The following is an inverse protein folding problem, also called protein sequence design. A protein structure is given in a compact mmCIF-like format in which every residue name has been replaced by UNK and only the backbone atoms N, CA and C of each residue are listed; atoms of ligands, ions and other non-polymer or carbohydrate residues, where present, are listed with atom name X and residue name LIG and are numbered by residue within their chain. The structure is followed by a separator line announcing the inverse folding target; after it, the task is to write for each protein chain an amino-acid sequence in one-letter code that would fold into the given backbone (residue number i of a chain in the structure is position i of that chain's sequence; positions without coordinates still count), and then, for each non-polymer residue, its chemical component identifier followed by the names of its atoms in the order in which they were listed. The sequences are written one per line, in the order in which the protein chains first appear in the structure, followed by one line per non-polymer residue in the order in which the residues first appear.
data_IF_634032527663
#
_entry.id   IF_634032527663
#
_cell.length_a   1.000
_cell.length_b   1.000
_cell.length_c   1.000
_cell.angle_alpha   90.00
_cell.angle_beta   90.00
_cell.angle_gamma   90.00
#
_symmetry.space_group_name_H-M   'P 1'
#
loop_
_entity.id
_entity.type
_entity.pdbx_description
1 polymer ?
#
# COMPACT_ATOMS: atom_id res chain seq x y z
N UNK A 1 8.51 -18.80 19.91
CA UNK A 1 9.18 -17.64 20.03
C UNK A 1 8.45 -16.37 20.69
N UNK A 2 8.62 -15.74 21.55
CA UNK A 2 7.85 -14.71 22.21
C UNK A 2 8.38 -13.52 21.14
N UNK A 3 7.28 -12.64 20.48
CA UNK A 3 7.87 -11.85 20.28
C UNK A 3 7.84 -10.57 21.03
N UNK A 4 8.90 -9.77 20.49
CA UNK A 4 8.91 -8.66 20.84
C UNK A 4 7.97 -8.08 20.96
N UNK A 5 7.77 -7.21 22.53
CA UNK A 5 6.50 -5.63 22.01
C UNK A 5 7.29 -4.73 22.43
N UNK A 6 6.80 -3.40 21.97
CA UNK A 6 6.65 -2.07 22.74
C UNK A 6 5.20 -1.62 22.71
N UNK A 7 5.19 -1.33 24.12
CA UNK A 7 3.94 -0.29 24.76
C UNK A 7 4.16 1.08 23.63
N UNK A 8 3.04 1.45 22.88
CA UNK A 8 3.17 2.82 22.49
C UNK A 8 1.86 3.21 22.89
N UNK A 9 1.73 4.54 23.48
CA UNK A 9 0.41 5.58 23.21
C UNK A 9 0.44 6.55 22.87
N UNK A 10 -0.69 6.59 22.09
CA UNK A 10 -1.14 7.49 21.52
C UNK A 10 -2.64 8.19 21.63
N UNK A 11 -2.98 9.61 21.21
CA UNK A 11 -4.29 10.30 21.22
C UNK A 11 -5.27 9.88 19.77
N UNK A 12 -6.23 9.50 19.81
CA UNK A 12 -7.21 9.16 18.88
C UNK A 12 -8.17 9.80 19.29
N UNK A 13 -9.19 10.54 18.43
CA UNK A 13 -10.83 10.97 18.37
C UNK A 13 -11.45 9.55 18.87
N UNK A 14 -12.11 9.97 20.37
CA UNK A 14 -13.02 8.55 20.56
C UNK A 14 -14.04 7.86 20.52
N UNK A 15 -14.45 8.97 19.04
CA UNK A 15 -15.11 7.98 18.44
C UNK A 15 -14.53 6.72 17.48
N UNK A 16 -13.38 7.23 17.36
CA UNK A 16 -12.36 6.28 16.65
C UNK A 16 -12.10 4.66 17.30
N UNK A 17 -11.78 5.30 18.77
CA UNK A 17 -11.73 4.34 19.57
C UNK A 17 -12.88 3.49 20.08
N UNK A 18 -14.12 4.14 20.51
CA UNK A 18 -14.98 3.09 20.60
C UNK A 18 -15.37 2.16 19.25
N UNK A 19 -15.28 2.99 17.89
CA UNK A 19 -15.66 1.89 16.87
C UNK A 19 -14.56 0.59 16.82
N UNK A 20 -13.26 1.39 16.95
CA UNK A 20 -12.41 0.00 17.23
C UNK A 20 -12.48 -1.17 18.14
N UNK A 21 -13.01 -0.55 19.25
CA UNK A 21 -13.16 -1.70 20.42
C UNK A 21 -14.36 -2.56 19.73
N UNK A 22 -15.95 -1.65 19.54
CA UNK A 22 -16.68 -2.59 19.06
C UNK A 22 -16.56 -3.34 17.83
N UNK A 23 -15.59 -2.95 17.17
CA UNK A 23 -15.17 -3.69 15.46
C UNK A 23 -14.47 -5.27 16.15
N UNK A 24 -13.62 -4.71 17.53
CA UNK A 24 -12.97 -6.27 17.98
C UNK A 24 -13.91 -7.41 18.34
N UNK A 25 -14.44 -6.21 19.40
CA UNK A 25 -15.81 -7.44 20.26
C UNK A 25 -16.27 -7.99 18.90
N UNK A 26 -17.26 -7.33 17.73
CA UNK A 26 -18.08 -7.99 17.11
C UNK A 26 -17.52 -9.53 16.28
N UNK A 27 -16.03 -9.04 16.00
CA UNK A 27 -14.88 -10.14 15.09
C UNK A 27 -14.03 -10.83 16.07
N UNK A 28 -14.83 -11.19 17.73
CA UNK A 28 -13.99 -11.86 18.56
C UNK A 28 -12.81 -11.74 18.74
N UNK A 29 -12.33 -10.75 18.05
CA UNK A 29 -10.73 -10.01 17.97
C UNK A 29 -10.78 -9.41 19.30
N UNK A 30 -9.21 -9.09 19.65
CA UNK A 30 -8.26 -7.95 20.90
C UNK A 30 -8.46 -6.61 19.83
N UNK A 31 -8.10 -5.46 20.63
CA UNK A 31 -8.00 -4.37 19.95
C UNK A 31 -6.56 -4.89 19.44
N UNK A 32 -5.29 -5.16 20.30
CA UNK A 32 -4.41 -5.25 19.67
C UNK A 32 -3.61 -5.93 18.39
N UNK A 33 -4.67 -6.97 18.15
CA UNK A 33 -5.07 -7.99 16.70
C UNK A 33 -5.65 -6.64 15.88
N UNK A 34 -6.69 -6.05 16.15
CA UNK A 34 -6.82 -4.92 15.35
C UNK A 34 -5.69 -4.50 14.06
N UNK A 35 -5.05 -3.56 15.25
CA UNK A 35 -4.04 -2.74 15.04
C UNK A 35 -2.83 -3.84 14.51
N UNK A 36 -2.67 -4.71 15.18
CA UNK A 36 -1.34 -5.51 14.52
C UNK A 36 -1.64 -6.07 13.19
N UNK A 37 -3.23 -6.22 12.52
CA UNK A 37 -3.34 -6.72 11.51
C UNK A 37 -3.21 -5.90 10.30
N UNK A 38 -4.04 -4.49 10.63
CA UNK A 38 -4.11 -2.94 9.90
C UNK A 38 -2.38 -3.06 9.27
N UNK A 39 -0.91 -2.88 10.82
CA UNK A 39 -0.09 -2.59 10.67
C UNK A 39 0.92 -3.76 9.71
N UNK A 40 0.46 -5.18 9.41
CA UNK A 40 0.78 -5.89 8.71
C UNK A 40 0.34 -5.94 7.05
N UNK A 41 -1.03 -5.09 6.84
CA UNK A 41 -0.82 -4.78 6.32
C UNK A 41 -0.63 -3.77 4.92
N UNK A 42 -0.47 -2.76 6.07
CA UNK A 42 0.29 -1.33 5.36
C UNK A 42 1.37 -2.25 5.26
N UNK A 43 2.95 -2.69 5.92
CA UNK A 43 4.05 -3.09 5.52
C UNK A 43 4.25 -4.23 4.43
N UNK A 44 2.77 -4.35 4.32
CA UNK A 44 2.68 -5.68 2.61
C UNK A 44 2.76 -4.50 1.50
N UNK A 45 1.64 -3.34 1.42
CA UNK A 45 2.00 -2.13 0.82
C UNK A 45 2.46 -1.54 0.53
N UNK A 46 3.93 -1.51 1.39
CA UNK A 46 5.02 -0.24 1.52
C UNK A 46 5.98 -1.57 0.75
N UNK A 47 5.66 -2.82 0.79
CA UNK A 47 6.80 -3.72 0.23
C UNK A 47 5.67 -4.12 -1.18
N UNK A 48 5.08 -3.51 -1.59
CA UNK A 48 4.17 -3.94 -3.15
C UNK A 48 4.70 -2.65 -3.88
N UNK A 49 5.47 -1.51 -3.53
CA UNK A 49 6.26 -0.89 -4.42
C UNK A 49 6.79 -1.72 -5.46
N UNK A 50 6.88 -1.80 -6.73
CA UNK A 50 7.09 -2.66 -7.38
C UNK A 50 8.47 -3.26 -7.49
N UNK A 51 9.52 -3.72 -7.70
CA UNK A 51 10.82 -3.46 -8.02
C UNK A 51 11.67 -2.67 -9.08
N UNK A 52 12.08 -1.87 -9.66
CA UNK A 52 12.25 -1.63 -10.92
C UNK A 52 12.11 -2.13 -11.77
N UNK A 53 12.91 -3.74 -11.74
CA UNK A 53 12.59 -4.58 -12.65
C UNK A 53 11.18 -5.20 -12.85
N UNK A 54 10.67 -5.13 -11.82
CA UNK A 54 8.98 -5.55 -12.20
C UNK A 54 8.31 -4.47 -12.79
N UNK A 55 8.71 -3.17 -12.26
CA UNK A 55 8.26 -2.07 -13.53
C UNK A 55 8.83 -1.78 -14.77
N UNK A 56 9.75 -2.39 -15.08
CA UNK A 56 10.50 -2.71 -16.37
C UNK A 56 9.61 -4.27 -17.08
N UNK A 57 8.94 -4.86 -16.60
CA UNK A 57 8.63 -5.92 -17.11
C UNK A 57 6.93 -6.10 -17.15
N UNK A 58 6.39 -5.10 -16.41
CA UNK A 58 5.24 -4.98 -16.27
C UNK A 58 4.29 -3.72 -17.36
N UNK A 59 5.16 -3.38 -18.23
CA UNK A 59 4.81 -2.01 -18.99
C UNK A 59 4.26 -1.49 -18.41
N UNK A 60 4.22 -0.89 -16.81
CA UNK A 60 3.61 0.27 -16.56
C UNK A 60 3.89 1.84 -16.63
N UNK A 61 3.34 2.13 -17.66
CA UNK A 61 3.86 3.48 -17.66
C UNK A 61 3.51 4.36 -16.92
N UNK A 62 5.10 5.08 -16.90
CA UNK A 62 4.83 6.33 -15.58
C UNK A 62 3.71 6.96 -15.62
N UNK A 63 3.21 7.18 -14.17
CA UNK A 63 2.31 8.28 -14.02
C UNK A 63 2.48 10.08 -14.98
N UNK A 64 3.38 10.00 -14.62
CA UNK A 64 4.38 11.51 -15.36
C UNK A 64 4.66 11.41 -16.67
N UNK A 65 4.62 10.62 -17.07
CA UNK A 65 4.61 10.37 -18.78
C UNK A 65 3.63 10.65 -19.97
N UNK A 66 3.40 11.86 -20.03
CA UNK A 66 3.07 11.87 -21.48
C UNK A 66 2.44 11.08 -22.47
N UNK A 67 1.94 9.86 -22.22
CA UNK A 67 1.64 8.50 -22.94
C UNK A 67 1.07 8.94 -24.59
N UNK A 68 0.60 9.93 -24.52
CA UNK A 68 0.06 10.42 -26.54
C UNK A 68 1.30 10.49 -26.54
N UNK A 69 2.07 11.56 -26.65
CA UNK A 69 3.07 11.91 -27.28
C UNK A 69 4.17 10.98 -27.30
N UNK A 70 4.96 10.41 -26.24
CA UNK A 70 5.52 9.05 -26.76
C UNK A 70 5.21 8.15 -27.72
N UNK A 71 3.68 7.61 -27.95
CA UNK A 71 3.34 6.75 -28.70
C UNK A 71 3.18 7.51 -29.98
N UNK A 72 3.28 8.98 -30.21
CA UNK A 72 3.39 9.23 -31.76
C UNK A 72 4.78 9.77 -32.04
N UNK A 73 5.83 9.91 -31.21
CA UNK A 73 6.75 10.03 -31.12
C UNK A 73 7.69 8.31 -32.12
N UNK A 74 6.94 7.27 -31.12
CA UNK A 74 7.48 6.03 -31.42
C UNK A 74 6.89 5.68 -33.07
N UNK A 75 6.31 6.09 -33.44
CA UNK A 75 5.54 5.97 -34.63
C UNK A 75 5.97 6.60 -35.57
N UNK A 76 6.21 8.02 -35.28
CA UNK A 76 7.12 8.45 -36.36
C UNK A 76 8.94 8.07 -36.49
N UNK A 77 9.35 7.63 -35.59
CA UNK A 77 10.57 6.52 -35.55
C UNK A 77 10.16 5.23 -36.63
N UNK A 78 9.39 4.72 -35.97
CA UNK A 78 9.05 3.37 -36.69
C UNK A 78 8.81 3.57 -38.74
N UNK A 79 8.19 4.61 -38.52
CA UNK A 79 7.56 4.74 -40.17
C UNK A 79 8.57 5.85 -40.87
N UNK A 80 9.81 5.86 -40.19
CA UNK A 80 10.70 6.51 -40.68
C UNK A 80 11.91 5.69 -41.71
N UNK A 81 11.34 4.58 -42.05
CA UNK A 81 12.29 4.15 -43.41
C UNK A 81 11.42 3.74 -44.26
#
# INVERSE_FOLDING_TARGET
MEQETTKVTFRLPKQDVEFARAYAKAHGMSMTEVIDRHLRRLRALERHTPSAELEAITGLISPDLDAEQAYHDHLSDKHRS
#
